data_IF_531304650137
#
_entry.id   IF_531304650137
#
_cell.length_a   1.000
_cell.length_b   1.000
_cell.length_c   1.000
_cell.angle_alpha   90.00
_cell.angle_beta   90.00
_cell.angle_gamma   90.00
#
_symmetry.space_group_name_H-M   'P 1'
#
loop_
_entity.id
_entity.type
_entity.pdbx_description
1 polymer ?
#
# COMPACT_ATOMS: atom_id res chain seq x y z
N UNK A 1 -13.07 -11.14 2.82
CA UNK A 1 -11.86 -11.28 2.56
C UNK A 1 -11.35 -10.23 3.74
N UNK A 2 -10.56 -10.02 4.47
CA UNK A 2 -10.71 -8.57 5.14
C UNK A 2 -9.34 -7.79 4.75
N UNK A 3 -9.39 -6.87 4.32
CA UNK A 3 -8.26 -6.32 3.46
C UNK A 3 -7.85 -4.87 4.09
N UNK A 4 -9.12 -4.78 4.78
CA UNK A 4 -8.75 -3.33 5.47
C UNK A 4 -8.78 -3.18 6.84
N UNK A 5 -8.22 -2.27 7.33
CA UNK A 5 -8.09 -1.88 9.31
C UNK A 5 -7.58 -0.76 9.45
N UNK A 6 -8.34 0.15 9.69
CA UNK A 6 -8.21 1.47 10.21
C UNK A 6 -8.14 1.52 11.61
N UNK A 7 -6.80 2.53 12.23
CA UNK A 7 -6.20 1.86 13.14
C UNK A 7 -5.60 0.89 14.30
N UNK A 8 -4.22 0.58 13.38
CA UNK A 8 -3.22 -0.24 14.68
C UNK A 8 -2.24 0.40 15.45
N UNK A 9 -2.14 -0.22 16.81
CA UNK A 9 -1.52 -0.03 17.86
C UNK A 9 -0.31 -0.90 17.28
N UNK A 10 0.88 -0.16 17.24
CA UNK A 10 2.01 -1.25 16.87
C UNK A 10 2.96 -1.81 18.11
N UNK A 11 2.36 -2.77 18.52
CA UNK A 11 3.07 -2.92 19.53
C UNK A 11 4.07 -4.27 19.57
N UNK A 12 4.42 -5.13 18.29
CA UNK A 12 4.67 -6.15 17.98
C UNK A 12 5.49 -6.58 16.82
N UNK A 13 6.65 -6.10 16.63
CA UNK A 13 7.50 -6.60 15.42
C UNK A 13 8.82 -6.31 15.59
N UNK A 14 9.32 -7.76 16.16
CA UNK A 14 10.95 -7.97 16.68
C UNK A 14 11.61 -7.62 15.28
N UNK A 15 10.86 -7.90 13.67
CA UNK A 15 12.03 -8.33 12.34
C UNK A 15 11.25 -7.55 11.17
N UNK A 16 11.23 -6.71 11.19
CA UNK A 16 10.08 -5.86 10.32
C UNK A 16 11.90 -4.98 9.02
N UNK A 17 11.27 -5.46 7.90
CA UNK A 17 12.36 -4.75 6.63
C UNK A 17 10.93 -3.42 6.36
N UNK A 18 11.37 -2.61 6.55
CA UNK A 18 10.59 -1.30 5.67
C UNK A 18 10.97 -0.43 4.80
N UNK A 19 10.20 -0.74 3.57
CA UNK A 19 10.00 -0.16 2.50
C UNK A 19 9.26 0.94 2.44
N UNK A 20 9.84 1.84 1.68
CA UNK A 20 9.21 3.44 1.70
C UNK A 20 9.25 3.63 0.06
N UNK A 21 8.20 4.14 -0.19
CA UNK A 21 8.34 4.71 -1.52
C UNK A 21 7.62 5.72 -1.44
N UNK A 22 7.89 6.87 -2.08
CA UNK A 22 7.38 8.49 -2.33
C UNK A 22 6.59 8.47 -3.67
N UNK A 23 5.63 9.03 -4.24
CA UNK A 23 5.02 9.15 -5.28
C UNK A 23 4.61 10.27 -5.57
N UNK A 24 4.49 10.78 -6.22
CA UNK A 24 3.84 12.82 -6.39
C UNK A 24 2.80 12.75 -7.46
N UNK A 25 2.81 12.14 -8.38
CA UNK A 25 1.67 11.54 -9.65
C UNK A 25 1.18 10.39 -9.84
N UNK A 26 0.28 9.93 -10.14
CA UNK A 26 -0.28 8.85 -10.33
C UNK A 26 0.85 7.49 -11.61
N UNK A 27 0.90 6.34 -11.29
CA UNK A 27 1.47 5.75 -12.07
C UNK A 27 0.63 5.44 -13.22
N UNK A 28 0.97 5.06 -14.63
CA UNK A 28 0.59 5.48 -15.80
C UNK A 28 -0.78 3.93 -15.74
N UNK A 29 -1.60 3.70 -16.14
CA UNK A 29 -2.18 2.06 -16.24
C UNK A 29 -1.64 0.99 -17.33
N UNK A 30 -0.91 1.14 -17.17
CA UNK A 30 -0.05 0.13 -17.72
C UNK A 30 1.48 -0.29 -16.56
N UNK A 31 1.49 -0.10 -15.18
CA UNK A 31 1.86 -0.54 -14.56
C UNK A 31 1.01 -0.82 -13.10
N UNK A 32 -0.16 -1.86 -13.56
CA UNK A 32 -0.77 -2.93 -12.56
C UNK A 32 0.34 -4.17 -12.33
N UNK A 33 1.32 -3.85 -11.20
CA UNK A 33 2.26 -4.66 -11.58
C UNK A 33 2.11 -5.88 -10.72
N UNK A 34 2.06 -7.25 -11.15
CA UNK A 34 2.51 -8.17 -10.33
C UNK A 34 2.80 -8.08 -9.44
N UNK A 35 2.60 -8.69 -7.72
CA UNK A 35 2.98 -8.79 -6.85
C UNK A 35 4.51 -9.51 -6.65
N UNK A 36 5.26 -9.71 -7.97
CA UNK A 36 6.25 -10.10 -7.54
C UNK A 36 7.26 -8.98 -7.53
N UNK A 37 7.17 -7.94 -6.39
CA UNK A 37 8.30 -7.16 -5.92
C UNK A 37 9.49 -8.10 -6.25
N UNK A 38 10.69 -7.36 -6.65
CA UNK A 38 11.90 -8.99 -6.64
C UNK A 38 12.85 -8.65 -5.57
N UNK A 39 12.33 -7.88 -4.38
CA UNK A 39 12.63 -8.16 -2.95
C UNK A 39 12.33 -9.20 -2.30
N UNK A 40 10.73 -9.67 -2.69
CA UNK A 40 10.22 -10.65 -2.26
C UNK A 40 10.75 -12.54 -2.11
N UNK A 41 11.02 -12.90 -0.82
CA UNK A 41 12.06 -14.08 -0.29
C UNK A 41 10.40 -14.95 -0.92
N UNK A 42 10.99 -15.92 -1.66
CA UNK A 42 10.28 -17.19 -2.20
C UNK A 42 9.05 -17.79 -0.88
N UNK A 43 10.06 -17.82 0.62
CA UNK A 43 9.70 -18.24 2.10
C UNK A 43 8.85 -17.67 2.15
N UNK A 44 8.87 -16.32 2.28
CA UNK A 44 7.78 -15.68 2.69
C UNK A 44 6.02 -15.44 2.38
N UNK A 45 6.62 -15.74 0.82
CA UNK A 45 5.13 -15.59 0.10
C UNK A 45 4.67 -17.05 0.02
N UNK A 46 5.07 -18.32 0.08
CA UNK A 46 5.14 -19.46 0.39
C UNK A 46 4.21 -19.94 1.79
N UNK A 47 4.40 -18.95 3.00
CA UNK A 47 4.32 -18.93 4.28
C UNK A 47 2.83 -17.95 4.40
N UNK A 48 2.67 -17.40 3.26
CA UNK A 48 1.38 -16.05 3.18
C UNK A 48 1.32 -14.97 3.84
N UNK A 49 2.96 -14.43 4.78
CA UNK A 49 3.26 -13.84 5.79
C UNK A 49 2.64 -12.35 5.31
N UNK A 50 2.10 -11.69 6.42
CA UNK A 50 1.71 -10.77 6.18
C UNK A 50 2.29 -9.54 5.64
N UNK A 51 1.57 -8.91 4.90
CA UNK A 51 2.45 -7.30 4.26
C UNK A 51 1.34 -6.01 5.07
N UNK A 52 1.92 -5.25 5.38
CA UNK A 52 1.50 -4.33 5.82
C UNK A 52 1.79 -2.80 5.58
N UNK A 53 1.09 -2.33 5.05
CA UNK A 53 1.26 -0.95 4.29
C UNK A 53 0.39 0.23 4.60
N UNK A 54 0.87 1.31 5.12
CA UNK A 54 0.44 2.78 5.57
C UNK A 54 0.48 3.90 4.20
N UNK A 55 -0.42 4.17 3.93
CA UNK A 55 -0.62 5.44 3.65
C UNK A 55 -0.73 6.79 4.20
N UNK A 56 0.21 7.58 3.71
CA UNK A 56 0.45 9.22 4.12
C UNK A 56 0.35 9.95 3.33
N UNK A 57 -0.07 11.52 3.59
CA UNK A 57 -0.36 12.48 2.68
C UNK A 57 -1.19 12.68 1.42
N UNK A 58 -1.23 12.42 0.43
CA UNK A 58 -2.64 12.58 -0.09
C UNK A 58 -3.57 11.47 -0.28
N UNK A 59 -4.87 11.40 -1.15
CA UNK A 59 -5.35 10.33 -1.14
C UNK A 59 -5.06 9.71 -2.50
N UNK A 60 -5.56 8.50 -2.59
CA UNK A 60 -5.14 7.81 -3.80
C UNK A 60 -6.42 6.73 -4.04
N UNK A 61 -6.24 6.10 -5.56
CA UNK A 61 -6.80 5.07 -5.75
C UNK A 61 -6.24 4.13 -5.82
N UNK A 62 -6.98 2.69 -5.14
CA UNK A 62 -5.84 1.86 -5.14
C UNK A 62 -7.01 0.76 -5.80
N UNK A 63 -6.46 -0.20 -6.72
CA UNK A 63 -6.70 -1.10 -7.10
C UNK A 63 -6.30 -2.49 -6.62
N UNK A 64 -7.23 -4.03 -6.76
CA UNK A 64 -6.75 -4.97 -6.46
C UNK A 64 -7.37 -6.23 -7.43
N UNK A 65 -6.98 -7.07 -7.43
CA UNK A 65 -7.79 -8.19 -8.25
C UNK A 65 -7.18 -9.81 -8.38
N UNK A 66 -7.78 -10.60 -8.88
CA UNK A 66 -7.25 -11.79 -8.82
C UNK A 66 -6.90 -12.28 -10.29
N UNK A 67 -6.80 -10.79 -11.26
CA UNK A 67 -6.51 -11.25 -12.72
C UNK A 67 -5.78 -10.09 -13.17
N UNK A 68 -4.77 -10.13 -13.67
CA UNK A 68 -4.24 -8.83 -14.20
C UNK A 68 -4.82 -8.29 -15.38
N UNK A 69 -5.81 -7.39 -15.24
CA UNK A 69 -7.13 -6.71 -15.61
C UNK A 69 -7.80 -5.49 -14.60
N UNK A 70 -7.12 -4.88 -15.36
CA UNK A 70 -7.68 -3.28 -14.71
C UNK A 70 -9.30 -3.19 -14.55
N UNK A 71 -10.00 -3.70 -15.96
CA UNK A 71 -11.12 -3.54 -15.67
C UNK A 71 -12.17 -4.43 -14.93
N UNK A 72 -11.55 -5.49 -14.30
CA UNK A 72 -12.16 -6.45 -13.45
C UNK A 72 -11.82 -6.13 -11.76
N UNK A 73 -10.84 -5.44 -12.01
CA UNK A 73 -9.99 -4.81 -11.22
C UNK A 73 -11.18 -4.07 -9.83
N UNK A 74 -11.25 -4.33 -8.11
CA UNK A 74 -11.93 -3.61 -7.30
C UNK A 74 -11.14 -2.28 -7.24
N UNK A 75 -11.61 -1.41 -6.73
CA UNK A 75 -10.91 0.09 -6.45
C UNK A 75 -11.55 0.16 -4.77
N UNK A 76 -10.92 0.43 -4.28
CA UNK A 76 -10.70 1.64 -2.72
C UNK A 76 -10.18 2.81 -2.59
N UNK A 77 -10.36 3.81 -1.94
CA UNK A 77 -9.94 5.53 -1.96
C UNK A 77 -8.99 4.94 -0.81
N UNK A 78 -7.49 5.38 -0.64
CA UNK A 78 -6.88 5.27 0.45
C UNK A 78 -6.31 7.22 0.89
N UNK A 79 -7.12 6.81 1.96
CA UNK A 79 -6.46 8.26 2.43
C UNK A 79 -5.39 8.34 3.70
N UNK A 80 -5.03 9.14 4.11
CA UNK A 80 -3.87 9.70 4.92
C UNK A 80 -4.18 9.09 6.44
N UNK A 81 -3.54 7.92 6.63
CA UNK A 81 -3.63 7.04 8.01
C UNK A 81 -4.42 5.90 7.78
N UNK A 82 -4.57 5.58 6.56
CA UNK A 82 -5.05 4.05 5.93
C UNK A 82 -3.86 3.22 5.89
N UNK A 83 -4.49 2.05 6.08
CA UNK A 83 -3.51 0.76 6.55
C UNK A 83 -4.29 -0.37 5.98
N UNK A 84 -2.97 -0.83 5.00
CA UNK A 84 -3.44 -2.36 3.92
C UNK A 84 -2.59 -3.17 4.89
N UNK A 85 -3.72 -4.35 4.88
CA UNK A 85 -3.23 -5.53 5.33
C UNK A 85 -3.80 -6.88 4.65
N UNK A 86 -2.33 -7.36 3.48
CA UNK A 86 -2.45 -8.17 3.22
C UNK A 86 -1.87 -9.58 3.35
N UNK A 87 -1.99 -10.82 3.55
CA UNK A 87 -1.25 -12.07 3.77
C UNK A 87 -1.91 -13.57 3.37
N UNK A 88 -2.19 -14.43 3.50
CA UNK A 88 -2.51 -15.60 3.38
C UNK A 88 -2.71 -15.74 1.20
N UNK A 89 -3.99 -15.88 1.02
CA UNK A 89 -3.84 -16.52 -0.11
C UNK A 89 -4.06 -14.72 -0.92
N UNK A 90 -4.14 -13.45 -0.11
CA UNK A 90 -4.22 -12.07 -0.53
C UNK A 90 -2.65 -11.88 -1.05
N UNK A 91 -1.76 -12.53 -0.70
CA UNK A 91 -0.68 -12.37 -1.14
C UNK A 91 -0.51 -12.66 -2.68
N UNK A 92 -1.09 -12.94 -3.29
CA UNK A 92 -1.07 -13.64 -4.94
C UNK A 92 -1.95 -12.57 -6.00
N UNK A 93 -2.89 -11.45 -5.03
CA UNK A 93 -3.21 -10.58 -5.82
C UNK A 93 -2.50 -9.65 -6.48
N UNK A 94 -2.94 -9.43 -7.91
CA UNK A 94 -2.35 -7.85 -8.45
C UNK A 94 -3.54 -6.96 -7.66
N UNK A 95 -2.62 -5.62 -7.64
CA UNK A 95 -2.81 -4.73 -6.85
C UNK A 95 -1.48 -3.51 -7.55
N UNK A 96 -2.27 -1.94 -7.24
CA UNK A 96 -1.25 -1.01 -7.64
C UNK A 96 -2.62 -0.05 -7.23
N UNK A 97 -1.54 1.47 -7.10
CA UNK A 97 -2.03 2.81 -6.94
C UNK A 97 -2.41 3.24 -8.28
N UNK A 98 -3.25 3.74 -9.35
CA UNK A 98 -3.86 3.78 -10.30
C UNK A 98 -4.03 5.49 -10.57
N UNK A 99 -4.01 5.90 -9.09
CA UNK A 99 -4.29 7.69 -9.41
C UNK A 99 -3.97 8.30 -7.79
N UNK A 100 -3.50 9.45 -8.10
CA UNK A 100 -3.10 10.40 -6.73
C UNK A 100 -3.91 11.18 -7.09
N UNK A 101 -4.83 11.79 -5.89
CA UNK A 101 -5.62 13.61 -5.41
C UNK A 101 -4.28 14.27 -5.07
N UNK A 102 -4.36 15.42 -5.79
CA UNK A 102 -3.32 16.05 -5.50
C UNK A 102 -3.62 17.41 -4.46
N UNK A 103 -2.78 17.87 -3.59
CA UNK A 103 -3.84 18.66 -2.52
C UNK A 103 -4.73 18.43 -1.44
N UNK A 104 -4.70 17.13 -1.22
CA UNK A 104 -5.74 16.31 -0.18
C UNK A 104 -5.21 15.78 0.50
N UNK A 105 -3.87 15.69 1.23
CA UNK A 105 -3.19 15.43 2.30
C UNK A 105 -3.83 16.62 4.04
N UNK A 106 -3.88 15.74 4.54
CA UNK A 106 -4.54 16.74 6.13
C UNK A 106 -3.44 17.96 6.15
N UNK A 107 -4.55 19.17 6.42
CA UNK A 107 -3.42 19.86 6.74
C UNK A 107 -2.64 20.04 7.85
N UNK A 108 -3.15 19.69 9.21
CA UNK A 108 -2.60 19.24 10.31
C UNK A 108 -1.15 18.33 10.09
N UNK A 109 -1.13 17.11 8.97
CA UNK A 109 0.08 16.53 8.58
C UNK A 109 0.92 17.29 8.42
N UNK A 110 0.42 18.30 7.41
CA UNK A 110 1.66 19.15 6.63
C UNK A 110 2.36 20.18 7.02
N UNK A 111 1.27 20.88 8.39
CA UNK A 111 1.76 22.10 9.26
C UNK A 111 3.18 21.63 10.38
N UNK A 112 2.77 20.24 10.28
CA UNK A 112 3.62 19.58 11.94
C UNK A 112 4.71 18.56 11.33
N UNK A 113 4.56 18.40 10.18
CA UNK A 113 5.71 17.24 9.80
C UNK A 113 6.71 17.80 9.04
N UNK A 114 6.45 18.68 8.55
CA UNK A 114 6.87 19.19 7.02
C UNK A 114 7.17 18.10 5.79
N UNK A 115 6.53 17.30 5.64
CA UNK A 115 6.17 15.87 4.85
C UNK A 115 6.20 17.45 3.70
N UNK A 116 6.64 16.77 2.19
CA UNK A 116 6.35 17.20 0.72
C UNK A 116 4.79 17.07 0.26
N UNK A 117 4.54 17.70 -0.27
CA UNK A 117 3.32 17.37 -1.01
C UNK A 117 3.11 16.06 -2.03
N UNK A 118 2.08 15.18 -1.57
CA UNK A 118 2.73 13.87 -2.09
C UNK A 118 2.00 12.86 -1.31
N UNK A 119 1.66 11.73 -1.91
CA UNK A 119 1.76 10.42 -1.30
C UNK A 119 3.04 9.27 -0.65
N UNK A 120 3.37 9.27 0.38
CA UNK A 120 4.38 8.29 1.06
C UNK A 120 3.57 6.89 1.17
N UNK A 121 4.22 6.38 0.88
CA UNK A 121 3.30 4.67 1.68
C UNK A 121 4.92 3.88 2.26
N UNK A 122 4.31 3.59 3.33
CA UNK A 122 5.37 2.92 4.12
C UNK A 122 5.02 1.25 4.44
N UNK A 123 5.62 0.45 3.73
CA UNK A 123 5.54 -0.81 3.61
C UNK A 123 6.30 -2.09 4.46
N UNK A 124 5.61 -2.36 5.38
CA UNK A 124 6.34 -3.63 6.03
C UNK A 124 6.21 -5.05 6.03
N UNK A 125 7.41 -5.90 5.90
CA UNK A 125 7.16 -6.91 5.66
C UNK A 125 7.90 -7.64 6.31
N UNK A 126 7.63 -9.29 6.95
CA UNK A 126 8.27 -9.94 7.54
C UNK A 126 9.46 -11.57 6.08
N UNK A 127 10.29 -11.60 6.66
CA UNK A 127 11.16 -12.25 5.57
C UNK A 127 11.44 -13.33 6.17
#
# INVERSE_FOLDING_TARGET
>A
MNLFIRNLHLSCFSRLHVKYSFAKFAMTSNEFVSMQDRDESPESLARGLPVVSFSIGDKADFLYGDQRDVDKAEKVELESGDVLIFGGKSRHIFHGVTAIYPDTAPKSLLEETNLRPGRLNLTFREY
#
